data_IF_138634422791
#
_entry.id   IF_138634422791
#
_cell.length_a   1.000
_cell.length_b   1.000
_cell.length_c   1.000
_cell.angle_alpha   90.00
_cell.angle_beta   90.00
_cell.angle_gamma   90.00
#
_symmetry.space_group_name_H-M   'P 1'
#
loop_
_entity.id
_entity.type
_entity.pdbx_description
1 polymer ?
#
# COMPACT_ATOMS: atom_id res chain seq x y z
N UNK A 1 -13.78 -9.21 8.39
CA UNK A 1 -12.74 -8.50 7.76
C UNK A 1 -11.88 -8.77 6.73
N UNK A 2 -12.33 -8.14 5.97
CA UNK A 2 -11.94 -8.36 4.52
C UNK A 2 -10.35 -7.64 4.69
N UNK A 3 -9.76 -7.93 3.48
CA UNK A 3 -8.33 -6.93 3.56
C UNK A 3 -8.40 -5.99 3.25
N UNK A 4 -9.41 -5.38 2.91
CA UNK A 4 -9.55 -3.86 2.37
C UNK A 4 -10.21 -3.73 3.40
N UNK A 5 -10.80 -4.08 4.77
CA UNK A 5 -11.30 -3.48 5.54
C UNK A 5 -10.37 -2.80 6.51
N UNK A 6 -9.37 -4.25 6.63
CA UNK A 6 -7.99 -3.73 7.39
C UNK A 6 -7.35 -2.35 7.22
N UNK A 7 -7.15 -2.31 5.97
CA UNK A 7 -6.22 -1.26 5.22
C UNK A 7 -7.24 -0.11 5.64
N UNK A 8 -8.31 0.11 5.30
CA UNK A 8 -9.22 1.04 5.84
C UNK A 8 -9.19 1.96 7.43
N UNK A 9 -9.32 0.71 8.37
CA UNK A 9 -9.25 0.93 9.65
C UNK A 9 -7.58 1.30 10.12
N UNK A 10 -7.16 1.03 9.53
CA UNK A 10 -5.03 1.15 9.80
C UNK A 10 -5.17 2.70 8.77
N UNK A 11 -5.52 3.18 8.06
CA UNK A 11 -5.82 4.34 7.08
C UNK A 11 -6.42 5.63 8.17
N UNK A 12 -7.48 5.09 9.26
CA UNK A 12 -8.78 5.97 9.56
C UNK A 12 -7.71 5.85 10.87
N UNK A 13 -6.96 5.30 11.65
CA UNK A 13 -6.38 5.51 12.16
C UNK A 13 -5.07 6.44 12.40
N UNK A 14 -4.38 6.04 11.45
CA UNK A 14 -3.08 6.88 10.92
C UNK A 14 -3.75 8.51 10.90
N UNK A 15 -4.83 8.73 10.52
CA UNK A 15 -5.59 10.06 10.11
C UNK A 15 -5.75 10.52 11.73
N UNK A 16 -6.17 9.79 12.22
CA UNK A 16 -6.88 10.54 13.95
C UNK A 16 -5.01 10.91 14.66
N UNK A 17 -4.53 9.88 14.14
CA UNK A 17 -3.25 10.16 15.11
C UNK A 17 -1.77 11.38 15.23
N UNK A 18 -1.59 12.44 15.82
CA UNK A 18 -0.98 13.27 15.90
C UNK A 18 0.45 12.38 15.82
N UNK A 19 1.18 13.17 15.37
CA UNK A 19 2.71 12.41 14.80
C UNK A 19 3.11 13.04 16.08
N UNK A 20 4.12 12.93 16.96
CA UNK A 20 4.60 12.74 18.31
C UNK A 20 6.02 11.92 18.63
N UNK A 21 6.60 11.99 19.75
CA UNK A 21 7.43 11.49 20.11
C UNK A 21 7.26 10.26 20.74
N UNK A 22 6.19 10.13 21.24
CA UNK A 22 5.43 8.98 21.83
C UNK A 22 4.13 8.16 20.85
N UNK A 23 3.96 8.67 19.94
CA UNK A 23 2.99 8.10 18.60
C UNK A 23 4.41 7.43 17.95
N UNK A 24 5.54 8.00 17.52
CA UNK A 24 6.05 7.49 16.15
C UNK A 24 6.29 6.38 16.39
N UNK A 25 6.48 5.31 17.38
CA UNK A 25 6.47 4.06 17.51
C UNK A 25 5.42 3.32 17.01
N UNK A 26 4.39 3.53 17.32
CA UNK A 26 2.88 2.76 16.89
C UNK A 26 2.64 3.89 15.34
N UNK A 27 3.06 4.62 14.48
CA UNK A 27 2.68 4.81 13.35
C UNK A 27 4.00 4.44 12.59
N UNK A 28 5.11 3.88 13.00
CA UNK A 28 6.23 2.88 12.34
C UNK A 28 5.20 1.94 12.05
N UNK A 29 4.70 1.22 12.92
CA UNK A 29 4.30 -0.44 13.40
C UNK A 29 2.64 -0.40 12.37
N UNK A 30 1.90 0.52 12.44
CA UNK A 30 0.71 1.05 11.58
C UNK A 30 1.30 1.03 9.86
N UNK A 31 2.39 1.71 9.75
CA UNK A 31 2.77 1.43 8.31
C UNK A 31 3.27 0.72 7.79
N UNK A 32 3.90 -0.52 8.86
CA UNK A 32 4.89 -2.09 8.50
C UNK A 32 3.58 -2.82 7.81
N UNK A 33 2.34 -2.76 9.26
CA UNK A 33 1.09 -3.33 8.84
C UNK A 33 0.51 -3.03 6.96
N UNK A 34 0.42 -1.84 7.07
CA UNK A 34 -0.47 -1.43 5.75
C UNK A 34 0.73 -1.74 4.36
N UNK A 35 2.10 -1.63 4.59
CA UNK A 35 2.88 -2.39 3.32
C UNK A 35 2.36 -4.01 3.12
N UNK A 36 2.26 -4.43 3.70
CA UNK A 36 2.17 -6.42 4.45
C UNK A 36 1.25 -6.35 3.51
N UNK A 37 0.26 -5.74 4.09
CA UNK A 37 -1.48 -5.71 3.71
C UNK A 37 -1.43 -5.06 2.07
N UNK A 38 -1.09 -4.49 1.80
CA UNK A 38 -0.95 -3.47 0.17
C UNK A 38 0.10 -4.89 -1.00
N UNK A 39 1.45 -5.23 -0.32
CA UNK A 39 1.61 -6.02 -0.81
C UNK A 39 0.89 -7.87 -1.20
N UNK A 40 0.70 -8.25 -0.19
CA UNK A 40 -0.38 -9.04 -0.60
C UNK A 40 -1.95 -9.00 -1.56
N UNK A 41 -2.52 -7.49 -1.86
CA UNK A 41 -2.91 -7.38 -2.35
C UNK A 41 -2.21 -7.44 -3.98
N UNK A 42 -1.50 -6.68 -4.22
CA UNK A 42 -0.38 -6.38 -5.10
C UNK A 42 0.38 -8.50 -5.65
N UNK A 43 -0.70 -9.35 -5.54
CA UNK A 43 0.00 -10.65 -6.14
C UNK A 43 0.64 -10.07 -7.72
N UNK A 44 1.91 -10.58 -7.68
CA UNK A 44 2.73 -10.21 -9.01
C UNK A 44 2.13 -10.71 -10.62
N UNK A 45 0.89 -9.81 -10.19
CA UNK A 45 0.09 -10.01 -11.95
C UNK A 45 0.98 -8.85 -13.08
N UNK A 46 2.15 -9.37 -13.00
CA UNK A 46 2.69 -9.14 -14.47
C UNK A 46 2.26 -8.80 -15.81
N UNK A 47 1.63 -7.87 -16.28
CA UNK A 47 1.08 -7.65 -17.19
C UNK A 47 1.95 -8.10 -18.26
N UNK A 48 2.07 -9.60 -18.22
CA UNK A 48 2.89 -10.56 -19.70
C UNK A 48 2.25 -9.97 -21.11
N UNK A 49 2.21 -8.30 -21.73
CA UNK A 49 2.12 -7.84 -23.03
C UNK A 49 3.09 -8.65 -23.45
N UNK A 50 3.17 -9.96 -24.32
CA UNK A 50 4.76 -9.72 -25.19
C UNK A 50 5.12 -8.43 -25.89
N UNK A 51 6.32 -8.42 -25.61
CA UNK A 51 7.08 -7.12 -26.41
C UNK A 51 6.87 -6.88 -27.64
N UNK A 52 6.37 -5.92 -28.27
CA UNK A 52 6.35 -5.87 -29.74
C UNK A 52 7.67 -3.97 -29.96
N UNK A 53 8.81 -4.52 -29.76
CA UNK A 53 9.33 -3.19 -29.85
C UNK A 53 10.35 -2.70 -28.29
N UNK A 54 11.34 -1.91 -29.11
CA UNK A 54 12.17 -1.84 -27.68
C UNK A 54 11.52 -0.73 -26.17
N UNK A 55 10.94 -0.15 -26.45
CA UNK A 55 9.89 0.73 -25.32
C UNK A 55 8.79 0.66 -25.00
N UNK A 56 8.32 0.95 -23.92
CA UNK A 56 7.01 0.18 -23.01
C UNK A 56 6.51 2.03 -22.66
N UNK A 57 5.46 2.72 -23.08
CA UNK A 57 4.64 4.11 -22.51
C UNK A 57 3.91 3.97 -21.64
N UNK A 58 3.82 3.63 -20.52
CA UNK A 58 2.79 3.92 -19.81
C UNK A 58 1.90 5.23 -19.99
N UNK A 59 0.69 5.27 -20.29
CA UNK A 59 -0.21 6.67 -20.12
C UNK A 59 -0.99 6.15 -18.94
N UNK A 60 -1.14 7.52 -17.88
CA UNK A 60 -1.63 7.35 -16.89
C UNK A 60 -2.48 9.07 -16.87
N UNK A 61 -3.75 8.88 -17.08
CA UNK A 61 -4.37 10.06 -16.63
C UNK A 61 -5.62 10.26 -15.99
#
# INVERSE_FOLDING_TARGET
MSILDKIKDIEDEMARTQRNKATMGHLGLLKARLAKLRRELISPKGFDVAKTGDSRIGFVG
#
